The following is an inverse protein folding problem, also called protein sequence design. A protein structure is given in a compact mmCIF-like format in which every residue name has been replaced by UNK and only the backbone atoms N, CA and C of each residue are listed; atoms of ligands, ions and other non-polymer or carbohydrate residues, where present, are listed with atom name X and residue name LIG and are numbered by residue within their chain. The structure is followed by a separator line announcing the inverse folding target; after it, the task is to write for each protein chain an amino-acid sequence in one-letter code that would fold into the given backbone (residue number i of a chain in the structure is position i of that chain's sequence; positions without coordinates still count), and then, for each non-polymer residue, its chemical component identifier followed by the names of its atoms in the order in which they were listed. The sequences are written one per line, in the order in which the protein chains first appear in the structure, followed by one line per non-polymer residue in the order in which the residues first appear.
data_IF_832268223595
#
_entry.id   IF_832268223595
#
_cell.length_a   1.000
_cell.length_b   1.000
_cell.length_c   1.000
_cell.angle_alpha   90.00
_cell.angle_beta   90.00
_cell.angle_gamma   90.00
#
_symmetry.space_group_name_H-M   'P 1'
#
loop_
_entity.id
_entity.type
_entity.pdbx_description
1 polymer ?
#
# COMPACT_ATOMS: atom_id res chain seq x y z
N UNK A 1 10.38 2.04 4.57
CA UNK A 1 10.10 3.28 4.40
C UNK A 1 10.61 3.15 2.33
N UNK A 2 11.64 2.33 1.96
CA UNK A 2 12.07 2.78 0.64
C UNK A 2 11.26 1.61 0.19
N UNK A 3 10.22 0.21 0.32
CA UNK A 3 9.20 -0.43 -0.12
C UNK A 3 8.19 0.54 -0.24
N UNK A 4 7.60 1.57 0.64
CA UNK A 4 6.82 2.35 0.45
C UNK A 4 6.90 3.54 -0.58
N UNK A 5 8.09 4.34 -0.81
CA UNK A 5 8.81 5.34 -2.10
C UNK A 5 8.57 4.28 -3.19
N UNK A 6 8.93 3.22 -3.15
CA UNK A 6 9.28 2.37 -4.88
C UNK A 6 7.53 1.98 -5.25
N UNK A 7 6.73 1.64 -3.88
CA UNK A 7 5.28 1.12 -4.61
C UNK A 7 4.39 2.44 -5.14
N UNK A 8 4.51 3.60 -3.90
CA UNK A 8 3.98 4.55 -4.77
C UNK A 8 4.62 5.07 -5.87
N UNK A 9 5.98 4.80 -6.50
CA UNK A 9 6.63 5.26 -8.31
C UNK A 9 5.91 4.63 -8.71
N UNK A 10 6.18 3.11 -8.36
CA UNK A 10 5.55 2.26 -9.60
C UNK A 10 3.89 2.28 -9.78
N UNK A 11 2.78 2.71 -8.90
CA UNK A 11 1.99 3.20 -9.11
C UNK A 11 1.57 4.21 -10.09
N UNK A 12 2.30 5.26 -9.73
CA UNK A 12 2.50 6.48 -10.47
C UNK A 12 2.75 6.06 -11.75
N UNK A 13 3.73 5.54 -11.83
CA UNK A 13 4.20 5.21 -13.43
C UNK A 13 3.27 4.58 -14.12
N UNK A 14 2.30 3.03 -13.64
CA UNK A 14 1.76 2.69 -14.43
C UNK A 14 0.68 3.00 -14.28
N UNK A 15 -0.07 3.76 -13.28
CA UNK A 15 -1.16 4.79 -13.56
C UNK A 15 -1.82 4.85 -14.64
N UNK A 16 -1.39 6.05 -15.79
CA UNK A 16 -1.12 6.50 -17.23
C UNK A 16 -1.25 5.77 -18.08
N UNK A 17 -0.40 4.85 -18.11
CA UNK A 17 0.01 3.54 -19.34
C UNK A 17 -1.33 2.73 -19.20
N UNK A 18 -1.62 2.19 -17.96
CA UNK A 18 -2.89 1.27 -17.74
C UNK A 18 -4.60 1.88 -18.10
N UNK A 19 -4.46 3.20 -17.53
CA UNK A 19 -5.58 4.31 -18.13
C UNK A 19 -5.83 4.29 -19.35
N UNK A 20 -4.35 4.53 -19.88
CA UNK A 20 -4.63 4.86 -21.52
C UNK A 20 -5.02 3.54 -22.25
N UNK A 21 -4.28 2.30 -21.74
CA UNK A 21 -5.07 0.74 -22.35
C UNK A 21 -6.75 0.85 -22.06
N UNK A 22 -7.04 1.09 -20.96
CA UNK A 22 -8.39 0.43 -20.43
C UNK A 22 -9.23 1.95 -21.62
N UNK A 23 -8.85 3.20 -21.91
CA UNK A 23 -9.46 3.97 -22.81
C UNK A 23 -9.68 3.33 -24.11
N UNK A 24 -8.66 3.08 -24.70
CA UNK A 24 -8.47 2.38 -26.11
C UNK A 24 -9.34 1.09 -26.41
N UNK A 25 -8.97 0.43 -25.35
CA UNK A 25 -9.18 -1.21 -25.59
C UNK A 25 -9.45 -2.10 -23.65
N UNK A 26 -10.67 -1.48 -23.60
CA UNK A 26 -11.68 -1.71 -22.72
C UNK A 26 -11.91 -3.07 -22.08
N UNK A 27 -12.19 -4.01 -22.69
CA UNK A 27 -12.96 -5.04 -22.68
C UNK A 27 -11.52 -5.89 -22.24
N UNK A 28 -10.57 -6.01 -23.43
CA UNK A 28 -9.73 -7.27 -23.09
C UNK A 28 -8.43 -6.83 -22.42
N UNK A 29 -8.77 -5.44 -21.87
CA UNK A 29 -7.42 -4.83 -21.06
C UNK A 29 -8.45 -4.94 -19.05
N UNK A 30 -9.26 -4.94 -19.33
CA UNK A 30 -9.95 -4.98 -18.47
C UNK A 30 -10.47 -6.88 -17.75
N UNK A 31 -10.61 -7.17 -18.97
CA UNK A 31 -10.15 -9.12 -18.93
C UNK A 31 -9.15 -9.56 -18.37
N UNK A 32 -8.00 -8.92 -19.15
CA UNK A 32 -6.63 -9.30 -18.57
C UNK A 32 -6.06 -9.14 -17.35
N UNK A 33 -6.49 -7.93 -16.80
CA UNK A 33 -6.35 -7.41 -15.62
C UNK A 33 -6.59 -8.33 -14.37
N UNK A 34 -8.27 -8.42 -14.63
CA UNK A 34 -9.20 -9.48 -13.72
C UNK A 34 -9.06 -10.57 -13.79
N UNK A 35 -7.96 -11.65 -15.17
CA UNK A 35 -7.25 -12.52 -14.98
C UNK A 35 -6.23 -13.14 -14.13
N UNK A 36 -5.42 -11.99 -13.72
CA UNK A 36 -3.65 -11.91 -13.88
C UNK A 36 -4.29 -11.46 -12.04
N UNK A 37 -5.23 -10.67 -11.61
CA UNK A 37 -5.76 -10.67 -10.32
C UNK A 37 -6.10 -11.96 -9.58
N UNK A 38 -7.01 -12.73 -10.45
CA UNK A 38 -7.78 -13.95 -9.89
C UNK A 38 -6.46 -14.82 -9.69
N UNK A 39 -5.46 -15.37 -10.84
CA UNK A 39 -3.99 -15.81 -10.78
C UNK A 39 -3.50 -15.11 -9.60
N UNK A 40 -3.05 -14.07 -9.16
CA UNK A 40 -2.51 -13.61 -7.96
C UNK A 40 -2.84 -14.42 -6.79
N UNK A 41 -4.63 -14.10 -6.77
CA UNK A 41 -5.35 -14.70 -5.40
C UNK A 41 -5.20 -15.80 -5.42
N UNK A 42 -5.18 -16.98 -6.31
CA UNK A 42 -4.98 -18.36 -6.49
C UNK A 42 -3.58 -18.46 -5.35
N UNK A 43 -2.34 -18.22 -6.15
CA UNK A 43 -1.28 -18.43 -5.95
C UNK A 43 -0.94 -17.72 -4.08
N UNK A 44 -1.20 -16.65 -4.00
CA UNK A 44 -1.30 -16.29 -2.94
C UNK A 44 -2.10 -16.70 -2.17
N UNK A 45 -3.02 -17.61 -2.08
CA UNK A 45 -3.95 -18.70 -0.79
C UNK A 45 -5.11 -17.31 -0.76
N UNK A 46 -5.23 -16.37 -1.66
CA UNK A 46 -6.08 -15.27 -0.95
C UNK A 46 -5.55 -13.94 -0.53
N UNK A 47 -4.26 -14.20 -0.27
CA UNK A 47 -3.78 -12.59 0.88
C UNK A 47 -3.75 -11.69 -0.15
N UNK A 48 -3.56 -11.82 -1.72
CA UNK A 48 -3.33 -10.53 -2.69
C UNK A 48 -4.75 -9.98 -2.95
N UNK A 49 -5.69 -10.53 -2.32
CA UNK A 49 -6.95 -10.06 -2.59
C UNK A 49 -7.59 -8.80 -1.44
N UNK A 50 -8.50 -8.49 -1.59
CA UNK A 50 -9.13 -6.89 -1.33
C UNK A 50 -8.27 -5.98 -0.70
N UNK A 51 -8.19 -5.32 0.55
CA UNK A 51 -7.64 -4.45 0.71
C UNK A 51 -6.45 -4.74 1.37
N UNK A 52 -6.32 -6.05 1.92
CA UNK A 52 -5.02 -6.71 2.62
C UNK A 52 -5.41 -7.09 4.49
N UNK A 53 -6.56 -6.62 4.47
CA UNK A 53 -7.13 -7.10 5.87
C UNK A 53 -6.75 -8.63 6.33
N UNK A 54 -6.80 -9.40 5.56
CA UNK A 54 -6.53 -10.62 5.89
C UNK A 54 -5.33 -11.03 6.11
N UNK A 55 -4.45 -10.25 5.48
CA UNK A 55 -3.04 -10.25 6.17
C UNK A 55 -2.77 -9.20 6.97
N UNK A 56 -3.12 -8.21 6.60
CA UNK A 56 -2.65 -7.52 7.69
C UNK A 56 -3.07 -7.44 9.21
N UNK A 57 -4.31 -8.18 9.71
CA UNK A 57 -4.91 -8.68 11.09
C UNK A 57 -4.10 -9.41 11.23
N UNK A 58 -3.83 -10.62 10.91
CA UNK A 58 -2.86 -11.83 11.36
C UNK A 58 -1.51 -11.29 11.79
N UNK A 59 -0.95 -11.05 10.81
CA UNK A 59 0.33 -10.28 10.84
C UNK A 59 0.51 -9.37 11.95
N UNK A 60 -0.46 -8.38 12.18
CA UNK A 60 -0.73 -7.40 13.37
C UNK A 60 -0.36 -8.05 14.48
N UNK A 61 -1.36 -9.30 14.86
CA UNK A 61 -1.53 -10.19 15.87
C UNK A 61 -0.09 -10.92 16.39
N UNK A 62 0.87 -11.00 15.34
CA UNK A 62 2.14 -11.44 15.58
C UNK A 62 2.07 -13.11 15.00
N UNK A 63 0.54 -13.34 14.28
CA UNK A 63 0.09 -14.52 14.05
C UNK A 63 0.26 -14.92 12.67
N UNK A 64 1.46 -14.38 11.69
CA UNK A 64 1.53 -14.39 10.28
C UNK A 64 1.83 -15.98 10.12
N UNK A 65 1.25 -16.40 9.28
CA UNK A 65 1.52 -18.24 8.69
C UNK A 65 2.16 -17.63 7.00
N UNK A 66 1.92 -16.19 6.69
CA UNK A 66 2.26 -15.68 5.36
C UNK A 66 3.33 -15.97 4.99
N UNK A 67 3.70 -16.77 3.52
CA UNK A 67 4.87 -16.88 2.88
C UNK A 67 5.68 -16.00 2.55
N UNK A 68 7.19 -16.34 2.56
CA UNK A 68 8.30 -14.96 2.62
C UNK A 68 8.13 -14.66 0.59
N UNK A 69 6.98 -15.52 -0.27
CA UNK A 69 6.68 -14.97 -1.25
C UNK A 69 5.63 -14.48 -1.51
N UNK A 70 4.97 -14.46 -0.41
CA UNK A 70 3.69 -13.82 -0.32
C UNK A 70 3.47 -12.11 -0.65
N UNK A 71 5.05 -11.64 -0.65
CA UNK A 71 5.24 -10.11 -0.18
C UNK A 71 5.32 -9.67 -2.11
N UNK A 72 5.53 -10.32 -2.83
CA UNK A 72 5.34 -10.57 -4.47
C UNK A 72 3.80 -10.42 -4.90
N UNK A 73 3.01 -11.22 -4.54
CA UNK A 73 1.46 -10.62 -5.16
C UNK A 73 0.85 -9.91 -4.70
N UNK A 74 1.40 -9.43 -3.21
CA UNK A 74 0.76 -8.56 -2.38
C UNK A 74 1.27 -7.14 -2.68
N UNK A 75 2.36 -7.12 -3.84
CA UNK A 75 2.84 -5.32 -4.24
C UNK A 75 2.20 -5.65 -5.69
N UNK A 76 2.28 -6.61 -5.91
CA UNK A 76 1.76 -6.54 -7.51
C UNK A 76 0.09 -6.21 -7.76
N UNK A 77 -0.94 -6.94 -6.55
CA UNK A 77 -2.01 -6.56 -6.56
C UNK A 77 -2.53 -5.60 -6.71
N UNK A 78 -2.19 -4.79 -5.67
CA UNK A 78 -2.83 -3.49 -5.53
C UNK A 78 -2.59 -2.82 -6.33
N UNK A 79 -0.98 -2.74 -6.52
CA UNK A 79 -0.46 -1.54 -7.71
C UNK A 79 -1.74 -1.94 -9.15
N UNK A 80 -1.74 -2.97 -9.83
CA UNK A 80 -2.82 -3.71 -10.76
C UNK A 80 -3.96 -2.65 -10.57
N UNK A 81 -4.45 -3.36 -9.63
CA UNK A 81 -6.11 -2.74 -9.22
C UNK A 81 -6.22 -1.03 -8.69
N UNK A 82 -4.80 -0.36 -8.18
CA UNK A 82 -5.48 1.03 -8.22
C UNK A 82 -4.94 1.50 -9.16
N UNK A 83 -3.75 1.03 -10.69
CA UNK A 83 -3.64 2.24 -11.96
C UNK A 83 -4.66 1.66 -12.62
N UNK A 84 -5.08 0.47 -12.85
CA UNK A 84 -6.97 0.47 -13.14
C UNK A 84 -7.93 0.91 -12.84
N UNK A 85 -7.56 2.24 -12.02
CA UNK A 85 -8.67 3.19 -11.35
C UNK A 85 -10.15 1.97 -10.19
N UNK A 86 -9.47 1.08 -10.31
CA UNK A 86 -10.14 0.77 -8.88
C UNK A 86 -10.39 1.71 -7.85
N UNK A 87 -11.60 1.56 -7.25
CA UNK A 87 -12.26 2.08 -6.00
C UNK A 87 -11.31 1.24 -4.78
N UNK A 88 -9.81 1.82 -4.17
CA UNK A 88 -9.28 1.16 -2.92
C UNK A 88 -8.72 2.31 -2.64
N UNK A 89 -8.01 1.36 -0.95
CA UNK A 89 -7.54 2.17 0.21
C UNK A 89 -6.22 2.12 0.09
N UNK A 90 -5.53 3.46 -0.61
CA UNK A 90 -4.49 3.05 -0.86
C UNK A 90 -3.26 2.62 0.60
N UNK A 91 -4.04 3.42 1.98
CA UNK A 91 -3.96 3.22 2.76
C UNK A 91 -3.67 1.98 3.19
N UNK A 92 -5.12 1.23 3.37
CA UNK A 92 -4.81 -0.45 3.91
C UNK A 92 -3.64 -1.34 2.75
N UNK A 93 -3.78 -1.03 1.55
CA UNK A 93 -2.58 -1.35 0.77
C UNK A 93 -1.29 -1.14 1.33
N UNK A 94 -0.65 -0.24 1.33
CA UNK A 94 0.57 0.04 1.84
C UNK A 94 0.66 -0.85 3.36
N UNK A 95 -0.09 -0.34 4.78
CA UNK A 95 -0.02 -1.08 5.68
C UNK A 95 -0.08 -2.59 5.83
N UNK A 96 -0.75 -3.24 4.43
CA UNK A 96 -0.24 -4.71 4.18
C UNK A 96 0.86 -4.98 3.70
N UNK A 97 1.19 -4.36 2.75
CA UNK A 97 2.52 -4.72 2.14
C UNK A 97 3.40 -4.62 3.20
N UNK A 98 3.40 -3.45 3.88
CA UNK A 98 4.06 -2.92 4.73
C UNK A 98 4.43 -4.30 6.29
N UNK A 99 3.05 -4.76 6.44
CA UNK A 99 3.17 -5.70 7.81
C UNK A 99 3.34 -7.02 6.79
N UNK A 100 3.10 -7.62 5.91
CA UNK A 100 3.77 -8.84 5.06
C UNK A 100 5.35 -8.66 4.91
N UNK A 101 5.83 -8.09 4.27
CA UNK A 101 6.96 -7.57 3.93
C UNK A 101 7.94 -7.58 5.55
N UNK A 102 7.05 -6.90 6.51
CA UNK A 102 8.19 -6.91 7.85
C UNK A 102 7.98 -8.54 8.34
N UNK A 103 6.68 -8.93 8.20
CA UNK A 103 6.36 -10.67 8.97
C UNK A 103 7.36 -11.81 8.23
N UNK A 104 7.69 -11.32 6.88
CA UNK A 104 8.22 -11.70 6.19
C UNK A 104 10.02 -12.11 6.83
N UNK A 105 10.53 -11.42 7.43
CA UNK A 105 11.92 -10.75 7.60
C UNK A 105 11.89 -11.16 9.08
N UNK A 106 10.90 -10.96 10.21
CA UNK A 106 11.27 -11.23 11.42
C UNK A 106 10.31 -12.87 11.87
N UNK A 107 10.21 -13.48 10.84
CA UNK A 107 9.18 -14.88 11.18
C UNK A 107 10.04 -15.67 12.05
N UNK A 108 10.86 -15.40 12.39
CA UNK A 108 11.88 -16.53 13.06
C UNK A 108 11.43 -15.78 15.34
N UNK A 109 11.32 -14.73 14.76
CA UNK A 109 10.95 -13.92 16.45
C UNK A 109 10.26 -14.19 17.79
N UNK A 110 10.08 -14.29 18.39
CA UNK A 110 8.47 -14.45 19.80
C UNK A 110 7.70 -13.45 18.70
N UNK A 111 6.21 -13.98 19.09
CA UNK A 111 5.29 -13.61 18.45
C UNK A 111 4.75 -11.55 18.96
N UNK A 112 4.92 -11.43 20.15
CA UNK A 112 5.26 -10.49 20.47
C UNK A 112 6.02 -9.48 19.98
N UNK A 113 7.59 -9.99 19.94
CA UNK A 113 8.20 -8.71 19.46
C UNK A 113 8.04 -8.83 17.68
N UNK A 114 7.31 -10.14 17.12
CA UNK A 114 7.16 -10.02 15.53
C UNK A 114 5.44 -8.73 15.59
N UNK A 115 4.87 -8.68 16.10
CA UNK A 115 3.88 -7.83 16.53
C UNK A 115 4.04 -6.38 16.52
N UNK A 116 5.42 -5.93 17.34
CA UNK A 116 5.91 -4.94 17.29
C UNK A 116 6.53 -4.40 16.04
N UNK A 117 7.71 -5.55 16.02
CA UNK A 117 8.05 -5.02 14.67
C UNK A 117 7.18 -4.82 13.30
N UNK A 118 6.08 -6.05 12.95
CA UNK A 118 5.08 -5.72 11.63
C UNK A 118 4.58 -4.45 12.01
N UNK A 119 4.14 -4.09 13.05
CA UNK A 119 3.04 -2.67 13.07
C UNK A 119 4.23 -1.14 12.95
N UNK A 120 5.66 -1.65 13.06
CA UNK A 120 6.69 -0.33 12.73
C UNK A 120 6.69 -0.87 11.47
N UNK A 121 6.48 -1.75 10.85
CA UNK A 121 7.07 -1.68 9.60
C UNK A 121 6.05 -1.32 8.55
N UNK A 122 4.55 -1.70 8.84
CA UNK A 122 3.63 -1.44 8.14
C UNK A 122 3.22 0.33 8.17
N UNK A 123 3.83 0.76 9.08
CA UNK A 123 3.71 2.18 9.39
C UNK A 123 4.64 3.02 8.98
N UNK A 124 5.98 2.62 8.69
CA UNK A 124 7.08 3.02 8.04
C UNK A 124 7.15 2.78 6.61
N UNK A 125 6.13 1.82 6.23
CA UNK A 125 5.69 1.64 4.30
C UNK A 125 5.05 2.64 4.17
N UNK A 126 3.80 2.79 4.90
CA UNK A 126 2.36 3.67 4.91
C UNK A 126 2.82 4.94 4.97
N UNK A 127 3.94 5.70 5.71
CA UNK A 127 4.17 6.69 6.39
C UNK A 127 5.05 7.71 4.56
N UNK A 128 5.83 6.58 4.18
CA UNK A 128 6.75 7.11 2.97
C UNK A 128 5.80 6.97 1.89
N UNK A 129 4.78 6.50 1.94
CA UNK A 129 3.91 6.73 0.55
C UNK A 129 2.73 7.41 0.76
N UNK A 130 2.07 8.21 2.01
CA UNK A 130 0.91 8.99 1.79
C UNK A 130 2.16 10.51 2.58
N UNK A 131 3.46 10.37 3.39
CA UNK A 131 3.99 11.31 3.97
C UNK A 131 2.78 12.48 5.10
N UNK A 132 1.98 11.38 5.38
CA UNK A 132 1.12 12.12 6.69
C UNK A 132 1.92 11.34 8.00
N UNK A 133 3.13 11.50 9.01
CA UNK A 133 3.68 10.80 9.46
C UNK A 133 2.53 10.89 10.72
N UNK A 134 2.01 11.91 11.55
CA UNK A 134 1.48 11.60 12.45
C UNK A 134 0.05 11.03 12.40
N UNK A 135 -0.72 11.26 11.00
CA UNK A 135 -1.78 10.13 10.82
C UNK A 135 -1.50 8.65 10.90
N UNK A 136 -0.10 8.51 10.22
CA UNK A 136 0.10 6.95 9.99
C UNK A 136 0.45 6.21 11.51
N UNK A 137 1.06 7.15 12.11
CA UNK A 137 1.37 6.26 13.67
C UNK A 137 -0.11 6.38 14.26
N UNK A 138 -0.45 7.20 14.26
CA UNK A 138 -2.15 7.09 15.21
C UNK A 138 -2.94 5.87 15.22
N UNK A 139 -2.78 6.00 12.98
CA UNK A 139 -3.88 5.12 12.34
C UNK A 139 -3.15 3.49 13.22
N UNK A 140 -2.23 3.00 12.71
CA UNK A 140 -2.09 1.55 13.57
C UNK A 140 -1.65 2.35 14.56
N UNK A 141 -1.99 2.65 15.70
CA UNK A 141 -1.77 2.79 17.08
C UNK A 141 -3.33 2.12 17.65
N UNK A 142 -3.98 2.86 16.58
CA UNK A 142 -5.75 2.23 17.07
C UNK A 142 -5.63 0.92 16.50
N UNK A 143 -5.48 0.46 15.61
CA UNK A 143 -5.28 -1.22 15.27
C UNK A 143 -5.06 -1.67 16.54
N UNK A 144 -3.57 -1.60 16.41
CA UNK A 144 -2.63 -2.28 17.89
C UNK A 144 -3.25 -2.14 19.04
N UNK A 145 -3.50 -1.36 19.27
CA UNK A 145 -4.37 -0.91 20.90
C UNK A 145 -3.26 -1.06 22.28
N UNK A 146 -2.09 -0.67 21.43
CA UNK A 146 -1.00 -0.94 22.57
C UNK A 146 -0.06 0.13 22.93
N UNK A 147 -0.17 1.01 23.56
CA UNK A 147 0.42 2.06 24.27
C UNK A 147 2.01 2.49 24.05
N UNK A 148 2.46 1.37 24.35
CA UNK A 148 4.01 1.36 24.52
C UNK A 148 4.91 1.22 22.82
N UNK A 149 3.80 1.17 22.02
CA UNK A 149 4.21 0.97 20.78
C UNK A 149 3.87 2.83 20.09
N UNK A 150 3.36 3.32 20.65
CA UNK A 150 2.98 5.00 19.84
C UNK A 150 4.56 5.61 19.86
N UNK A 151 5.57 5.75 20.97
CA UNK A 151 6.84 6.41 20.33
C UNK A 151 7.58 6.33 19.30
N UNK A 152 7.88 4.33 19.50
CA UNK A 152 7.70 3.84 18.15
C UNK A 152 7.15 3.73 16.73
N UNK A 153 5.94 3.78 16.99
CA UNK A 153 5.59 4.27 15.53
C UNK A 153 5.77 5.62 14.97
N UNK A 154 5.49 6.68 16.08
CA UNK A 154 5.53 7.94 15.51
C UNK A 154 7.22 8.30 15.15
N UNK A 155 8.11 7.50 15.69
CA UNK A 155 9.09 7.91 15.12
C UNK A 155 9.57 6.78 13.74
N UNK A 156 9.57 5.51 13.59
CA UNK A 156 9.47 5.40 12.23
C UNK A 156 8.80 6.05 11.28
N UNK A 157 7.42 6.48 11.57
CA UNK A 157 6.42 7.19 10.95
C UNK A 157 7.57 8.53 10.82
N UNK A 158 7.75 9.38 11.02
CA UNK A 158 8.85 10.24 11.13
C UNK A 158 9.83 10.40 9.94
N UNK A 159 10.58 9.17 10.15
CA UNK A 159 11.63 9.04 9.23
C UNK A 159 11.49 8.37 7.74
N UNK A 160 9.88 7.65 8.12
CA UNK A 160 9.66 7.09 7.13
C UNK A 160 9.38 8.20 5.93
N UNK A 161 8.43 9.02 6.10
CA UNK A 161 8.00 10.20 5.46
C UNK A 161 9.14 11.02 5.42
N UNK A 162 10.53 11.46 6.15
CA UNK A 162 11.35 12.47 5.56
C UNK A 162 12.07 11.58 4.73
N UNK A 163 12.15 10.06 4.47
CA UNK A 163 12.78 9.28 3.39
C UNK A 163 11.98 9.90 2.34
N UNK A 164 10.43 9.57 2.02
CA UNK A 164 9.38 9.90 1.20
C UNK A 164 9.58 11.01 0.36
N UNK A 165 10.18 12.03 1.50
CA UNK A 165 10.29 13.17 0.86
C UNK A 165 11.75 13.50 0.05
N UNK A 166 12.46 13.22 0.73
CA UNK A 166 13.93 13.38 0.33
C UNK A 166 14.17 12.42 -1.29
N UNK A 167 13.36 11.21 -1.50
CA UNK A 167 13.48 10.61 -2.38
C UNK A 167 12.63 11.52 -3.77
N UNK A 168 11.75 12.70 -3.50
CA UNK A 168 11.08 13.23 -4.19
C UNK A 168 9.92 12.64 -5.27
N UNK A 169 9.21 13.77 -5.82
CA UNK A 169 8.27 12.84 -6.46
C UNK A 169 6.90 13.22 -6.08
N UNK A 170 5.35 13.30 -7.02
CA UNK A 170 4.55 13.29 -6.30
C UNK A 170 3.90 12.51 -5.30
N UNK A 171 3.15 13.25 -4.06
CA UNK A 171 2.29 12.05 -3.51
C UNK A 171 1.11 11.66 -4.07
N UNK A 172 0.88 10.23 -3.88
CA UNK A 172 -0.94 10.22 -4.53
C UNK A 172 -1.66 11.24 -4.49
N UNK A 173 -2.17 11.74 -3.36
CA UNK A 173 -3.01 12.99 -3.14
C UNK A 173 -2.60 14.19 -4.19
N UNK A 174 -1.65 14.41 -4.70
CA UNK A 174 -0.91 15.21 -5.61
C UNK A 174 -1.34 15.08 -7.13
N UNK A 175 -1.06 13.22 -7.32
CA UNK A 175 -1.49 13.13 -8.40
C UNK A 175 -2.86 13.27 -8.90
N UNK A 176 -4.24 12.89 -7.28
CA UNK A 176 -5.32 12.80 -7.59
C UNK A 176 -6.07 14.36 -7.92
N UNK A 177 -5.00 14.97 -7.43
CA UNK A 177 -6.02 16.31 -7.67
C UNK A 177 -5.75 16.48 -8.90
N UNK A 178 -4.08 17.23 -9.60
CA UNK A 178 -3.68 17.07 -10.88
C UNK A 178 -4.86 16.43 -11.90
N UNK A 179 -5.01 15.04 -11.49
CA UNK A 179 -5.92 14.87 -12.54
C UNK A 179 -7.54 15.09 -12.25
N UNK A 180 -7.90 15.67 -11.10
CA UNK A 180 -8.98 16.07 -11.38
C UNK A 180 -8.96 17.63 -11.72
N UNK A 181 -8.31 18.49 -11.83
CA UNK A 181 -7.67 19.71 -12.02
C UNK A 181 -7.71 19.73 -13.57
N UNK A 182 -7.23 18.71 -14.36
CA UNK A 182 -7.27 18.54 -15.67
C UNK A 182 -8.80 18.28 -16.54
N UNK A 183 -9.57 17.36 -15.64
CA UNK A 183 -10.91 17.32 -15.59
C UNK A 183 -11.81 18.06 -15.53
N UNK A 184 -11.39 19.53 -15.15
CA UNK A 184 -12.53 20.57 -15.01
C UNK A 184 -12.75 20.53 -16.41
N UNK A 185 -14.22 20.50 -16.88
CA UNK A 185 -14.66 21.21 -18.09
C UNK A 185 -14.37 22.43 -17.54
N UNK A 186 -13.83 22.95 -19.26
CA UNK A 186 -13.49 24.45 -19.26
C UNK A 186 -14.44 25.04 -19.80
N UNK A 187 -15.37 25.66 -18.57
CA UNK A 187 -16.69 26.62 -18.47
C UNK A 187 -16.04 27.87 -18.99
N UNK A 188 -15.26 27.56 -20.49
CA UNK A 188 -15.54 29.20 -21.14
C UNK A 188 -16.80 29.49 -21.49
N UNK A 189 -17.25 30.34 -21.76
CA UNK A 189 -18.18 31.41 -22.14
C UNK A 189 -19.42 31.16 -22.69
N UNK A 190 -20.16 32.21 -21.93
CA UNK A 190 -20.88 32.93 -22.24
C UNK A 190 -21.34 34.00 -21.23
#
# INVERSE_FOLDING_TARGET
ALLGVLFLRLLLALTPRLQGLLRHHFLPTALAVALLLGLLAQLSGGLSLNDGSLALGPALAGQSTSPRWAVLPRLISPLLALAAGAPGGLMHDCMALGAVFSAALVHRLPPDQQAMLVAVGATAVFSAACRTPLFCAVFVFILQNNGRLFPWLLLASALAAAIGTVCGGPTWNGFQRAGLEGFRPTTNGR
#
